data_IF_605642297790
#
_entry.id   IF_605642297790
#
_cell.length_a   1.000
_cell.length_b   1.000
_cell.length_c   1.000
_cell.angle_alpha   90.00
_cell.angle_beta   90.00
_cell.angle_gamma   90.00
#
_symmetry.space_group_name_H-M   'P 1'
#
loop_
_entity.id
_entity.type
_entity.pdbx_description
1 polymer ?
#
# COMPACT_ATOMS: atom_id res chain seq x y z
N UNK A 1 4.36 11.95 25.22
CA UNK A 1 2.49 11.22 25.18
C UNK A 1 2.18 11.73 23.99
N UNK A 2 2.21 12.82 22.91
CA UNK A 2 1.13 13.17 22.25
C UNK A 2 1.52 12.40 21.06
N UNK A 3 2.79 11.75 20.48
CA UNK A 3 3.22 11.37 19.37
C UNK A 3 2.68 10.04 19.17
N UNK A 4 2.77 9.22 20.48
CA UNK A 4 2.00 8.00 20.54
C UNK A 4 0.09 8.06 20.80
N UNK A 5 -0.06 9.23 20.85
CA UNK A 5 -1.60 9.63 20.77
C UNK A 5 -1.79 9.63 18.70
N UNK A 6 -0.78 10.13 18.11
CA UNK A 6 -1.06 10.53 16.70
C UNK A 6 -0.99 9.28 15.99
N UNK A 7 0.03 8.32 16.43
CA UNK A 7 0.58 7.37 15.96
C UNK A 7 -0.88 5.94 15.91
N UNK A 8 -1.67 6.12 17.17
CA UNK A 8 -2.75 5.16 17.66
C UNK A 8 -3.80 6.07 16.66
N UNK A 9 -4.02 6.98 16.68
CA UNK A 9 -5.35 7.97 15.95
C UNK A 9 -4.93 7.39 14.09
N UNK A 10 -3.98 7.43 13.66
CA UNK A 10 -3.46 7.41 12.34
C UNK A 10 -4.15 5.61 11.92
N UNK A 11 -3.59 4.51 12.68
CA UNK A 11 -3.32 3.32 12.99
C UNK A 11 -4.89 3.29 12.95
N UNK A 12 -5.61 3.55 13.70
CA UNK A 12 -7.22 2.84 13.67
C UNK A 12 -7.90 3.93 12.70
N UNK A 13 -7.96 4.89 11.98
CA UNK A 13 -8.59 5.85 10.69
C UNK A 13 -7.50 4.47 9.58
N UNK A 14 -6.57 3.71 9.43
CA UNK A 14 -6.31 3.02 8.88
C UNK A 14 -6.93 1.32 8.79
N UNK A 15 -7.45 1.35 10.40
CA UNK A 15 -7.99 0.03 10.56
C UNK A 15 -6.77 -0.89 10.89
N UNK A 16 -5.81 -0.40 11.05
CA UNK A 16 -4.43 -1.07 11.26
C UNK A 16 -4.82 -2.47 12.75
N UNK A 17 -4.01 -3.54 12.53
CA UNK A 17 -4.37 -4.26 13.79
C UNK A 17 -2.99 -3.79 14.67
N UNK A 18 -3.55 -4.10 16.39
CA UNK A 18 -2.69 -3.46 17.49
C UNK A 18 -1.16 -4.14 17.20
N UNK A 19 -1.09 -4.64 16.94
CA UNK A 19 0.71 -5.28 16.58
C UNK A 19 1.44 -4.56 15.65
N UNK A 20 0.89 -3.73 14.89
CA UNK A 20 1.48 -2.92 13.93
C UNK A 20 1.62 -1.33 14.64
N UNK A 21 0.49 -0.91 15.16
CA UNK A 21 0.66 0.24 16.40
C UNK A 21 1.80 0.10 17.32
N UNK A 22 1.40 -1.06 17.75
CA UNK A 22 2.77 -1.15 18.78
C UNK A 22 4.24 -1.59 18.68
N UNK A 23 4.40 -2.28 17.64
CA UNK A 23 5.77 -1.76 16.56
C UNK A 23 6.01 -0.33 16.08
N UNK A 24 5.17 0.19 15.16
CA UNK A 24 5.18 1.78 15.26
C UNK A 24 5.34 2.45 16.64
N UNK A 25 5.11 2.47 17.36
CA UNK A 25 5.61 2.99 18.88
C UNK A 25 7.04 2.98 19.50
N UNK A 26 7.50 1.36 19.26
CA UNK A 26 8.45 1.12 19.39
C UNK A 26 9.71 1.63 18.51
N UNK A 27 9.14 1.63 17.28
CA UNK A 27 10.27 2.52 15.96
C UNK A 27 10.60 3.69 16.70
N UNK A 28 9.47 4.60 16.75
CA UNK A 28 9.56 5.89 17.50
C UNK A 28 10.08 6.06 18.72
N UNK A 29 10.37 5.29 19.64
CA UNK A 29 10.95 5.45 20.43
C UNK A 29 12.39 5.01 20.60
N UNK A 30 12.62 3.56 19.58
CA UNK A 30 14.42 3.64 19.46
C UNK A 30 14.58 5.20 18.77
N UNK A 31 14.25 5.88 17.75
CA UNK A 31 14.66 6.30 16.67
C UNK A 31 14.55 8.18 17.12
N UNK A 32 13.85 7.94 18.34
CA UNK A 32 13.44 9.48 18.01
C UNK A 32 13.80 10.11 19.98
N UNK A 33 13.02 9.16 19.96
CA UNK A 33 13.84 9.30 22.16
C UNK A 33 14.62 8.79 22.24
N UNK A 34 15.45 7.63 21.79
CA UNK A 34 16.87 7.04 22.17
C UNK A 34 18.29 8.06 21.95
N UNK A 35 17.78 8.79 20.62
CA UNK A 35 18.79 9.08 20.06
C UNK A 35 19.28 10.77 20.79
N UNK A 36 19.82 10.56 21.48
CA UNK A 36 20.11 12.39 22.61
C UNK A 36 20.72 13.25 21.22
N UNK A 37 20.96 12.61 20.35
CA UNK A 37 21.72 13.90 18.89
C UNK A 37 20.42 14.26 18.24
N UNK A 38 19.32 13.36 18.13
CA UNK A 38 18.11 13.83 17.36
C UNK A 38 17.43 15.16 17.69
N UNK A 39 17.94 15.95 16.90
CA UNK A 39 16.93 17.12 17.57
C UNK A 39 15.72 17.09 16.47
N UNK A 40 14.61 16.48 17.18
CA UNK A 40 13.23 16.48 16.81
C UNK A 40 12.64 18.33 16.52
N UNK A 41 13.53 18.71 17.14
CA UNK A 41 13.44 20.05 17.07
C UNK A 41 13.53 20.75 15.38
N UNK A 42 12.24 21.12 14.63
CA UNK A 42 12.41 21.50 13.26
C UNK A 42 12.00 19.70 12.62
N UNK A 43 11.67 18.82 12.83
CA UNK A 43 10.73 17.83 12.20
C UNK A 43 9.65 18.12 12.71
N UNK A 44 8.48 17.89 11.21
CA UNK A 44 6.71 17.59 11.01
C UNK A 44 6.90 16.22 11.64
N UNK A 45 6.57 16.13 13.13
CA UNK A 45 6.02 15.54 13.84
C UNK A 45 4.45 14.45 13.16
N UNK A 46 3.80 15.42 12.18
CA UNK A 46 3.05 14.06 12.13
C UNK A 46 3.82 13.43 10.29
N UNK A 47 4.50 13.73 10.02
CA UNK A 47 5.42 12.65 9.08
C UNK A 47 6.41 11.78 9.58
N UNK A 48 6.92 12.47 10.96
CA UNK A 48 7.71 11.09 11.42
C UNK A 48 6.61 10.31 12.01
N UNK A 49 5.50 10.11 13.04
CA UNK A 49 4.71 9.77 13.18
C UNK A 49 3.94 8.37 11.67
N UNK A 50 3.81 9.11 10.86
CA UNK A 50 3.42 8.24 9.73
C UNK A 50 4.71 7.64 9.13
N UNK A 51 5.70 8.06 9.20
CA UNK A 51 7.08 7.24 8.71
C UNK A 51 7.21 6.43 9.44
N UNK A 52 7.07 6.44 10.97
CA UNK A 52 6.73 4.68 12.04
C UNK A 52 6.14 3.92 11.23
N UNK A 53 4.79 4.28 11.18
CA UNK A 53 3.47 3.67 10.97
C UNK A 53 4.04 3.15 9.90
N UNK A 54 4.63 3.46 8.41
CA UNK A 54 4.68 2.79 7.28
C UNK A 54 5.75 1.55 7.19
N UNK A 55 6.80 2.01 8.33
CA UNK A 55 7.47 1.29 8.32
C UNK A 55 7.16 -0.07 8.58
N UNK A 56 6.69 0.34 10.02
CA UNK A 56 6.02 -0.98 10.62
C UNK A 56 4.81 -2.01 9.92
N UNK A 57 4.01 -1.13 9.07
CA UNK A 57 3.49 -2.10 8.00
C UNK A 57 4.46 -2.82 6.70
N UNK A 58 5.56 -2.42 6.86
CA UNK A 58 6.79 -3.36 5.79
C UNK A 58 7.09 -4.17 6.77
N UNK A 59 7.20 -4.04 7.84
CA UNK A 59 8.17 -5.03 8.53
C UNK A 59 7.44 -6.34 8.71
N UNK A 60 6.01 -6.47 8.97
CA UNK A 60 4.93 -7.19 9.25
C UNK A 60 4.51 -7.74 8.41
N UNK A 61 3.60 -8.58 8.50
CA UNK A 61 3.21 -9.86 7.52
C UNK A 61 2.43 -8.83 6.10
N UNK A 62 2.63 -9.96 4.86
CA UNK A 62 2.28 -9.00 3.39
C UNK A 62 0.90 -8.51 3.39
N UNK A 63 0.15 -8.89 4.29
CA UNK A 63 -1.15 -8.47 3.82
C UNK A 63 -1.88 -7.16 4.85
N UNK A 64 -0.67 -6.58 5.26
CA UNK A 64 -1.16 -5.28 6.61
C UNK A 64 -0.15 -4.37 5.61
N UNK A 65 0.60 -4.48 4.64
CA UNK A 65 1.15 -3.30 3.96
C UNK A 65 0.50 -2.29 3.21
N UNK A 66 0.77 -1.09 3.46
CA UNK A 66 0.20 0.44 3.09
C UNK A 66 0.82 1.08 2.39
N UNK A 67 0.71 1.52 1.34
CA UNK A 67 1.10 2.25 -0.15
C UNK A 67 1.25 4.01 0.49
N UNK A 68 2.44 4.46 0.33
CA UNK A 68 2.68 5.71 1.59
C UNK A 68 1.52 6.38 1.10
N UNK A 69 0.71 6.53 -0.60
CA UNK A 69 -0.62 7.27 -0.21
C UNK A 69 -1.63 7.21 0.37
N UNK A 70 -1.88 5.86 0.88
CA UNK A 70 -2.26 5.41 1.63
C UNK A 70 -2.45 6.25 3.09
N UNK A 71 -0.66 5.91 3.61
CA UNK A 71 -0.62 7.00 4.73
C UNK A 71 -0.56 7.62 5.18
N UNK A 72 -0.42 8.85 3.90
CA UNK A 72 -0.11 10.08 3.69
C UNK A 72 -1.86 10.92 3.63
N UNK A 73 -2.87 9.58 3.41
CA UNK A 73 -4.59 10.67 3.29
C UNK A 73 -5.08 10.50 5.11
N UNK A 74 -4.36 10.07 6.06
CA UNK A 74 -4.47 10.12 7.59
C UNK A 74 -3.30 10.99 8.62
N UNK A 75 -2.40 11.13 7.57
CA UNK A 75 -0.99 11.95 8.26
C UNK A 75 -1.54 13.22 8.81
N UNK A 76 -3.09 13.75 8.95
CA UNK A 76 -2.80 14.98 9.67
C UNK A 76 -1.97 16.72 8.34
N UNK A 77 -2.05 16.56 7.26
CA UNK A 77 -1.53 17.04 6.20
C UNK A 77 -0.07 17.01 6.29
N UNK A 78 0.86 15.84 6.34
CA UNK A 78 1.80 15.60 6.08
C UNK A 78 1.93 15.06 4.30
N UNK A 79 2.68 15.70 3.58
CA UNK A 79 3.25 15.06 2.20
C UNK A 79 3.73 13.92 2.12
N UNK A 80 3.65 13.38 1.28
CA UNK A 80 3.95 11.74 0.51
C UNK A 80 5.58 12.21 0.89
N UNK A 81 5.72 13.22 0.11
CA UNK A 81 7.73 13.89 0.06
C UNK A 81 8.07 14.07 1.50
N UNK A 82 6.62 14.92 2.66
CA UNK A 82 7.86 14.68 3.63
C UNK A 82 7.83 12.97 4.37
N UNK A 83 6.78 13.01 4.32
CA UNK A 83 6.78 11.13 5.19
C UNK A 83 8.05 10.41 4.07
N UNK A 84 8.10 10.17 2.86
CA UNK A 84 9.26 9.48 2.20
C UNK A 84 10.86 10.15 2.81
N UNK A 85 10.82 11.35 2.78
CA UNK A 85 12.19 12.00 3.36
C UNK A 85 12.77 10.94 4.96
N UNK A 86 11.49 11.13 5.66
CA UNK A 86 11.41 10.53 7.22
C UNK A 86 11.63 9.30 7.15
N UNK A 87 10.88 8.67 6.27
CA UNK A 87 11.28 7.26 6.29
C UNK A 87 12.85 7.12 5.68
N UNK A 88 12.86 7.86 4.97
CA UNK A 88 14.98 7.61 4.29
C UNK A 88 16.01 7.62 5.39
N UNK A 89 15.46 8.91 6.63
CA UNK A 89 16.18 8.96 7.65
C UNK A 89 15.76 7.41 8.41
N UNK A 90 14.96 7.60 8.98
CA UNK A 90 14.76 6.34 9.98
C UNK A 90 15.10 5.44 9.69
N UNK A 91 15.21 4.97 8.36
CA UNK A 91 15.66 3.54 8.31
C UNK A 91 17.07 3.72 8.06
N UNK A 92 17.76 4.69 7.26
CA UNK A 92 19.35 5.04 7.99
C UNK A 92 19.64 4.97 9.15
N UNK A 93 18.78 5.77 10.13
CA UNK A 93 19.50 5.58 11.75
C UNK A 93 19.82 4.14 12.00
N UNK A 94 18.07 3.16 11.92
CA UNK A 94 18.00 2.03 12.46
C UNK A 94 19.32 1.43 12.02
N UNK A 95 19.60 1.39 10.70
CA UNK A 95 20.56 0.39 10.00
C UNK A 95 22.16 1.10 10.98
N UNK A 96 22.14 2.29 11.36
CA UNK A 96 23.45 2.81 11.93
C UNK A 96 23.68 2.49 13.10
N UNK A 97 22.47 2.54 13.92
CA UNK A 97 22.27 2.01 15.50
C UNK A 97 22.32 0.87 15.38
N UNK A 98 21.10 -0.69 15.05
CA UNK A 98 21.40 -1.83 15.48
C UNK A 98 21.86 -3.18 14.26
N UNK A 99 22.98 -2.09 13.69
CA UNK A 99 23.47 -2.82 12.48
C UNK A 99 22.78 -3.97 11.64
N UNK A 100 21.33 -3.53 11.64
CA UNK A 100 20.43 -4.72 11.28
C UNK A 100 20.09 -3.74 9.97
N UNK A 101 19.83 -4.45 8.48
CA UNK A 101 19.31 -3.65 7.24
C UNK A 101 17.83 -4.48 7.78
N UNK A 102 16.74 -3.34 7.69
CA UNK A 102 15.50 -3.79 7.48
C UNK A 102 15.38 -4.39 5.87
N UNK A 103 15.36 -5.95 6.26
CA UNK A 103 14.90 -6.59 5.12
C UNK A 103 13.49 -6.45 4.78
N UNK A 104 13.66 -5.23 3.91
CA UNK A 104 12.16 -5.50 3.38
C UNK A 104 11.66 -6.43 2.84
N UNK A 105 11.19 -7.73 2.72
CA UNK A 105 10.69 -8.30 1.79
C UNK A 105 9.90 -7.36 0.82
N UNK A 106 10.14 -7.77 -0.37
CA UNK A 106 8.94 -6.90 -1.64
C UNK A 106 8.20 -7.17 -1.36
N UNK A 107 7.41 -5.73 -1.80
CA UNK A 107 6.24 -5.57 -2.15
C UNK A 107 5.17 -6.43 -3.84
N UNK A 108 4.44 -7.58 -3.40
CA UNK A 108 3.73 -8.00 -3.98
C UNK A 108 2.33 -7.44 -4.27
N UNK A 109 2.12 -7.47 -5.63
CA UNK A 109 0.63 -6.55 -5.34
C UNK A 109 -0.28 -7.59 -4.83
N UNK A 110 0.29 -8.83 -5.10
CA UNK A 110 -1.15 -9.55 -4.10
C UNK A 110 -1.67 -8.92 -2.41
N UNK A 111 -0.48 -8.00 -2.23
CA UNK A 111 -0.64 -7.41 -0.83
C UNK A 111 -1.76 -6.66 -0.99
N UNK A 112 -2.12 -6.10 -1.60
CA UNK A 112 -2.97 -4.81 -1.98
C UNK A 112 -4.46 -5.34 -2.50
N UNK A 113 -4.74 -6.51 -3.15
CA UNK A 113 -6.02 -7.20 -3.97
C UNK A 113 -7.43 -6.81 -2.91
N UNK A 114 -6.70 -7.80 -1.63
CA UNK A 114 -8.35 -7.58 -1.20
C UNK A 114 -8.95 -6.89 -0.79
N UNK A 115 -8.31 -5.48 0.09
CA UNK A 115 -8.31 -4.09 0.55
C UNK A 115 -8.96 -3.25 -0.77
N UNK A 116 -7.95 -3.18 -1.54
CA UNK A 116 -8.58 -2.27 -2.62
C UNK A 116 -9.89 -2.86 -3.13
N UNK A 117 -10.30 -4.26 -3.57
CA UNK A 117 -11.22 -5.23 -4.52
C UNK A 117 -12.67 -4.75 -3.12
N UNK A 118 -12.57 -4.58 -1.53
CA UNK A 118 -13.38 -4.02 -1.02
C UNK A 118 -13.92 -2.88 -0.94
N UNK A 119 -12.88 -1.84 -1.05
CA UNK A 119 -13.39 -0.48 -1.24
C UNK A 119 -14.36 0.03 -2.37
N UNK A 120 -14.27 -0.53 -3.31
CA UNK A 120 -15.06 -0.65 -4.36
C UNK A 120 -16.41 -1.61 -4.50
N UNK A 121 -16.67 -2.62 -3.68
CA UNK A 121 -18.06 -3.38 -3.66
C UNK A 121 -17.53 -4.37 -4.65
N UNK A 122 -16.69 -5.03 -4.57
CA UNK A 122 -16.57 -6.02 -5.73
C UNK A 122 -16.72 -7.47 -5.15
N UNK A 123 -17.81 -8.33 -5.47
CA UNK A 123 -17.91 -9.57 -5.38
C UNK A 123 -16.67 -10.34 -5.11
N UNK A 124 -17.21 -11.51 -3.68
CA UNK A 124 -16.53 -12.77 -3.80
C UNK A 124 -15.87 -13.29 -4.62
N UNK A 125 -16.15 -13.30 -5.62
CA UNK A 125 -15.71 -14.12 -7.13
C UNK A 125 -15.08 -12.82 -7.73
N UNK A 126 -15.27 -11.46 -7.96
CA UNK A 126 -14.65 -10.97 -8.53
C UNK A 126 -12.94 -10.98 -7.51
N UNK A 127 -13.36 -10.87 -6.27
CA UNK A 127 -12.05 -10.42 -5.44
C UNK A 127 -11.33 -11.99 -5.77
N UNK A 128 -11.59 -13.37 -5.83
CA UNK A 128 -10.78 -14.70 -5.97
C UNK A 128 -10.23 -14.31 -7.28
N UNK A 129 -10.92 -14.25 -8.40
CA UNK A 129 -10.55 -13.96 -9.64
C UNK A 129 -8.78 -12.76 -9.78
N UNK A 130 -9.79 -11.66 -9.09
CA UNK A 130 -8.22 -10.70 -9.20
C UNK A 130 -7.39 -11.10 -8.28
N UNK A 131 -7.70 -12.06 -7.33
CA UNK A 131 -6.20 -12.56 -6.60
C UNK A 131 -5.57 -13.55 -7.86
N UNK A 132 -6.05 -14.42 -7.82
CA UNK A 132 -5.75 -15.58 -9.21
C UNK A 132 -4.87 -14.68 -9.97
N UNK A 133 -5.68 -13.74 -10.91
CA UNK A 133 -5.16 -12.89 -11.71
C UNK A 133 -3.84 -12.36 -11.46
N UNK A 134 -3.72 -11.76 -10.03
CA UNK A 134 -2.61 -10.59 -9.59
C UNK A 134 -1.77 -11.85 -9.26
N UNK A 135 -1.58 -13.15 -8.28
CA UNK A 135 -1.06 -14.08 -8.31
C UNK A 135 -0.20 -14.68 -9.90
N UNK A 136 -0.96 -14.90 -10.56
CA UNK A 136 -0.23 -15.59 -11.84
C UNK A 136 0.55 -14.24 -12.95
N UNK A 137 0.13 -12.82 -12.83
CA UNK A 137 1.11 -11.88 -13.01
C UNK A 137 2.19 -11.72 -12.55
N UNK A 138 2.76 -12.38 -11.57
CA UNK A 138 4.13 -12.37 -10.81
C UNK A 138 5.09 -13.01 -11.46
N UNK A 139 4.89 -13.91 -12.95
CA UNK A 139 5.59 -14.69 -13.76
C UNK A 139 5.95 -14.11 -14.82
N UNK A 140 5.64 -12.88 -14.75
CA UNK A 140 4.78 -12.18 -16.27
C UNK A 140 6.39 -11.06 -15.92
N UNK A 141 6.55 -10.32 -16.75
CA UNK A 141 7.98 -9.30 -16.69
C UNK A 141 7.20 -7.72 -16.62
N UNK A 142 6.40 -7.27 -15.83
CA UNK A 142 5.34 -6.07 -15.91
C UNK A 142 6.47 -5.30 -15.21
N UNK A 143 7.17 -4.86 -15.82
CA UNK A 143 8.00 -3.14 -15.71
C UNK A 143 7.26 -2.08 -14.71
N UNK A 144 6.19 -2.40 -13.59
CA UNK A 144 5.45 -1.30 -12.87
C UNK A 144 5.39 -1.42 -11.73
N UNK A 145 4.81 -0.71 -11.00
CA UNK A 145 5.25 -0.95 -9.69
C UNK A 145 3.86 -1.71 -9.10
N UNK A 146 3.82 -2.31 -8.20
CA UNK A 146 3.07 -3.18 -7.50
C UNK A 146 1.17 -2.94 -7.46
N UNK A 147 1.70 -1.52 -6.63
CA UNK A 147 0.03 -1.23 -6.70
C UNK A 147 -0.70 -0.95 -7.62
N UNK A 148 0.12 -0.63 -9.01
CA UNK A 148 -0.82 -0.22 -10.51
C UNK A 148 -0.83 -1.69 -10.94
N UNK A 149 -0.05 -2.53 -11.01
CA UNK A 149 -0.28 -4.15 -11.14
C UNK A 149 -1.89 -4.56 -10.80
N UNK A 150 -1.56 -4.68 -9.08
CA UNK A 150 -2.90 -4.65 -9.00
C UNK A 150 -4.37 -3.68 -9.35
N UNK A 151 -4.12 -2.56 -8.98
CA UNK A 151 -4.77 -1.75 -9.39
C UNK A 151 -5.38 -2.18 -11.25
N UNK A 152 -4.40 -2.36 -12.32
CA UNK A 152 -4.81 -2.62 -13.29
C UNK A 152 -5.51 -3.90 -13.67
N UNK A 153 -4.79 -5.02 -12.86
CA UNK A 153 -5.56 -6.27 -12.54
C UNK A 153 -7.18 -6.30 -12.43
N UNK A 154 -7.24 -6.15 -11.02
CA UNK A 154 -8.52 -5.11 -10.36
C UNK A 154 -9.62 -4.64 -11.75
N UNK A 155 -9.08 -3.54 -12.28
CA UNK A 155 -9.82 -3.02 -13.48
C UNK A 155 -10.25 -3.74 -14.69
N UNK A 156 -9.52 -4.80 -15.01
CA UNK A 156 -9.49 -5.93 -16.09
C UNK A 156 -10.42 -6.61 -15.28
N UNK A 157 -10.46 -6.95 -14.28
CA UNK A 157 -11.87 -8.08 -13.56
C UNK A 157 -13.14 -7.49 -13.35
N UNK A 158 -13.10 -6.03 -12.89
CA UNK A 158 -14.02 -5.70 -12.64
C UNK A 158 -14.77 -4.97 -14.02
N UNK A 159 -14.31 -4.72 -15.18
CA UNK A 159 -14.80 -4.48 -16.48
C UNK A 159 -15.35 -5.60 -17.18
N UNK A 160 -14.98 -6.92 -16.45
CA UNK A 160 -15.94 -8.19 -17.42
C UNK A 160 -17.44 -7.96 -16.39
N UNK A 161 -17.21 -7.79 -15.15
CA UNK A 161 -18.30 -7.89 -15.12
C UNK A 161 -19.70 -6.64 -14.78
N UNK A 162 -19.40 -6.11 -15.74
CA UNK A 162 -20.75 -5.46 -16.77
C UNK A 162 -20.89 -4.08 -15.67
N UNK A 163 -19.79 -3.24 -14.91
CA UNK A 163 -19.82 -2.21 -14.33
C UNK A 163 -20.15 -1.25 -15.39
N UNK A 164 -21.43 -0.77 -16.02
CA UNK A 164 -22.18 -0.21 -16.82
C UNK A 164 -21.17 1.26 -17.12
N UNK A 165 -20.70 1.83 -16.22
CA UNK A 165 -19.52 3.04 -16.25
C UNK A 165 -18.23 2.86 -16.30
N UNK A 166 -17.53 2.53 -17.38
CA UNK A 166 -16.06 2.94 -17.32
C UNK A 166 -15.28 3.61 -16.53
N UNK A 167 -15.68 4.97 -17.04
CA UNK A 167 -15.02 6.18 -16.34
C UNK A 167 -14.91 6.49 -14.55
N UNK A 168 -16.37 6.14 -14.42
CA UNK A 168 -16.72 5.95 -12.87
C UNK A 168 -15.74 4.70 -12.61
N UNK A 169 -15.82 3.67 -12.66
CA UNK A 169 -15.01 2.51 -12.13
C UNK A 169 -13.61 2.58 -12.33
N UNK A 170 -12.59 3.22 -13.16
CA UNK A 170 -11.77 4.02 -13.32
C UNK A 170 -11.21 4.92 -12.07
N UNK A 171 -12.04 5.54 -11.69
CA UNK A 171 -12.16 6.87 -10.60
C UNK A 171 -11.98 6.28 -9.71
N UNK A 172 -12.78 5.13 -9.15
CA UNK A 172 -12.98 4.64 -7.79
C UNK A 172 -11.55 3.98 -7.72
N UNK A 173 -11.53 2.98 -8.62
CA UNK A 173 -9.85 2.14 -8.67
C UNK A 173 -8.75 3.08 -8.08
N UNK A 174 -8.48 4.62 -9.43
CA UNK A 174 -8.00 5.49 -8.73
C UNK A 174 -7.87 5.40 -7.48
N UNK A 175 -9.25 5.73 -6.52
CA UNK A 175 -9.01 6.87 -5.69
C UNK A 175 -8.77 5.12 -4.37
N UNK A 176 -9.24 4.07 -4.65
CA UNK A 176 -9.20 3.19 -4.11
C UNK A 176 -7.64 2.48 -3.82
N UNK A 177 -6.41 2.80 -4.97
CA UNK A 177 -5.73 2.16 -5.03
C UNK A 177 -4.41 3.44 -4.78
N UNK A 178 -5.11 4.80 -4.63
CA UNK A 178 -4.22 6.04 -4.75
C UNK A 178 -3.27 5.98 -6.01
N UNK A 179 -3.15 5.75 -7.23
CA UNK A 179 -3.37 5.78 -8.32
C UNK A 179 -3.49 6.22 -9.39
N UNK A 180 -2.78 6.53 -9.83
CA UNK A 180 -3.53 7.89 -10.95
C UNK A 180 -4.22 6.94 -12.14
N UNK A 181 -4.97 7.46 -12.70
CA UNK A 181 -5.98 6.79 -13.86
C UNK A 181 -5.04 6.27 -15.12
N UNK A 182 -3.95 7.43 -15.31
CA UNK A 182 -3.10 7.23 -16.45
C UNK A 182 -2.32 6.21 -16.00
N UNK A 183 -1.88 6.01 -14.98
CA UNK A 183 -1.02 5.05 -14.87
C UNK A 183 -1.27 3.64 -14.71
N UNK A 184 -3.08 3.59 -14.08
CA UNK A 184 -3.77 2.33 -14.21
C UNK A 184 -3.97 2.25 -16.09
N UNK A 185 -4.23 2.94 -16.55
CA UNK A 185 -4.27 2.76 -18.26
C UNK A 185 -3.32 2.13 -19.06
N UNK A 186 -1.90 2.85 -18.34
CA UNK A 186 -0.57 1.99 -18.88
C UNK A 186 -0.20 0.92 -18.76
N UNK A 187 -0.86 0.44 -17.10
CA UNK A 187 -0.50 -0.44 -16.91
C UNK A 187 -1.35 -1.36 -17.59
N UNK A 188 -2.66 -1.13 -17.89
CA UNK A 188 -3.85 -1.88 -18.17
C UNK A 188 -2.72 -2.84 -19.56
N UNK A 189 -2.58 -1.35 -20.72
CA UNK A 189 -1.59 -1.85 -21.66
C UNK A 189 -0.20 -3.09 -21.71
N UNK A 190 0.14 -2.59 -20.64
CA UNK A 190 1.10 -3.49 -20.69
C UNK A 190 0.95 -5.10 -20.12
N UNK A 191 -0.23 -5.19 -19.68
CA UNK A 191 -1.26 -6.80 -18.84
C UNK A 191 -1.99 -6.99 -20.23
N UNK A 192 -2.58 -6.30 -20.76
CA UNK A 192 -3.42 -6.80 -21.95
C UNK A 192 -3.19 -8.06 -22.61
N UNK A 193 -2.01 -8.01 -23.54
CA UNK A 193 -1.23 -9.03 -24.05
C UNK A 193 -1.35 -10.08 -23.60
N UNK A 194 -1.59 -10.46 -21.97
CA UNK A 194 -1.55 -11.72 -21.25
C UNK A 194 -2.83 -11.78 -20.31
N UNK A 195 -3.76 -11.01 -20.87
CA UNK A 195 -4.77 -11.32 -20.31
C UNK A 195 -5.47 -12.51 -20.44
N UNK A 196 -5.63 -12.92 -21.64
CA UNK A 196 -5.97 -14.45 -21.25
C UNK A 196 -5.25 -15.70 -20.43
N UNK A 197 -3.76 -15.43 -20.31
CA UNK A 197 -3.44 -16.19 -19.27
C UNK A 197 -4.02 -15.94 -18.12
N UNK A 198 -4.03 -14.38 -17.66
CA UNK A 198 -4.49 -13.93 -16.48
C UNK A 198 -6.01 -14.15 -15.42
N UNK A 199 -6.72 -13.62 -16.52
CA UNK A 199 -7.67 -13.97 -16.32
C UNK A 199 -8.30 -15.57 -16.13
N UNK A 200 -8.85 -15.70 -14.91
CA UNK A 200 -9.60 -17.45 -14.77
C UNK A 200 -10.80 -17.91 -15.28
N UNK A 201 -10.71 -18.49 -16.56
CA UNK A 201 -11.22 -19.78 -17.48
C UNK A 201 -12.73 -19.13 -16.69
N UNK A 202 -13.12 -19.78 -15.32
CA UNK A 202 -13.85 -20.12 -14.62
C UNK A 202 -14.91 -18.76 -14.10
N UNK A 203 -14.33 -17.51 -14.17
CA UNK A 203 -14.58 -16.36 -13.94
C UNK A 203 -14.96 -15.72 -15.08
N UNK A 204 -14.51 -15.76 -16.89
CA UNK A 204 -14.58 -15.47 -17.92
C UNK A 204 -15.96 -15.97 -18.35
N UNK A 205 -16.32 -17.11 -18.16
CA UNK A 205 -17.31 -17.88 -18.58
C UNK A 205 -19.16 -17.68 -17.33
N UNK A 206 -18.38 -16.93 -16.83
CA UNK A 206 -19.92 -16.46 -15.49
C UNK A 206 -20.26 -15.18 -15.68
N UNK A 207 -19.81 -14.03 -16.45
CA UNK A 207 -20.26 -13.33 -16.49
C UNK A 207 -20.25 -12.72 -17.93
#
# INVERSE_FOLDING_TARGET
MLMFKTIATMAERLNLVTHIKDRASEIYKKVVVGDQKSTIRGRNRDAVSAACLFIACQENSSRDRRTLKEISTVANGATKKSIGHEIAKIENQMKAELGVGLEKEVAHAGNYVTRFCHKIGMTMQAIKATQEAVQKSEELDIRRNPASVAAAVMFMIARLSKIDDEKKLLGDISLAAGVAENTIRNACKDIHPHASRLIPDWYAKCV
#
